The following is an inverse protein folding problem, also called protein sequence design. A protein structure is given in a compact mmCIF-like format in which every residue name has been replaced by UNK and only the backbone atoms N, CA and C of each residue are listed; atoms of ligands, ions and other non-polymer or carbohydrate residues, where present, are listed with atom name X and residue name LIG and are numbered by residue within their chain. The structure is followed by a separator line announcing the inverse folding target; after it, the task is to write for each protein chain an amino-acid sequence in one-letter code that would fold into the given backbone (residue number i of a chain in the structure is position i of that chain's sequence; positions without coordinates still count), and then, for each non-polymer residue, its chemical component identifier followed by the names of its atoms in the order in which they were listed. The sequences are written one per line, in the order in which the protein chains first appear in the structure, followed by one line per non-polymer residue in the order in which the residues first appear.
data_IF_727514010195
#
_entry.id   IF_727514010195
#
_cell.length_a   1.000
_cell.length_b   1.000
_cell.length_c   1.000
_cell.angle_alpha   90.00
_cell.angle_beta   90.00
_cell.angle_gamma   90.00
#
_symmetry.space_group_name_H-M   'P 1'
#
loop_
_entity.id
_entity.type
_entity.pdbx_description
1 polymer ?
#
# COMPACT_ATOMS: atom_id res chain seq x y z
N UNK A 1 25.45 -67.03 -34.03
CA UNK A 1 26.08 -67.82 -33.27
C UNK A 1 26.06 -67.38 -31.91
N UNK A 2 25.13 -68.01 -30.88
CA UNK A 2 25.18 -67.99 -29.31
C UNK A 2 23.97 -66.85 -28.95
N UNK A 3 22.61 -68.18 -28.39
CA UNK A 3 21.40 -67.93 -27.95
C UNK A 3 21.43 -68.20 -26.58
N UNK A 4 20.47 -67.90 -26.22
CA UNK A 4 19.96 -68.59 -24.93
C UNK A 4 20.01 -67.95 -23.51
N UNK A 5 18.80 -67.12 -22.86
CA UNK A 5 18.08 -67.32 -22.08
C UNK A 5 17.13 -66.46 -21.82
N UNK A 6 15.72 -66.96 -21.39
CA UNK A 6 15.03 -68.50 -20.84
C UNK A 6 13.45 -67.87 -20.86
N UNK A 7 12.82 -68.63 -20.95
CA UNK A 7 11.07 -69.15 -20.76
C UNK A 7 10.97 -68.23 -19.28
N UNK A 8 9.58 -67.26 -19.18
CA UNK A 8 8.35 -68.04 -20.11
C UNK A 8 7.19 -68.35 -19.13
N UNK A 9 6.23 -67.52 -19.50
CA UNK A 9 4.93 -68.02 -18.79
C UNK A 9 4.42 -68.08 -17.02
N UNK A 10 3.42 -67.53 -16.48
CA UNK A 10 2.08 -67.35 -17.34
C UNK A 10 1.35 -66.82 -15.88
N UNK A 11 0.47 -65.83 -15.79
CA UNK A 11 -1.23 -66.34 -15.64
C UNK A 11 -1.82 -64.77 -15.75
N UNK A 12 -2.83 -64.80 -17.01
CA UNK A 12 -3.96 -63.79 -17.15
C UNK A 12 -4.74 -63.80 -15.73
N UNK A 13 -6.01 -63.16 -15.74
CA UNK A 13 -6.49 -62.18 -16.52
C UNK A 13 -7.03 -61.37 -16.21
N UNK A 14 -7.45 -60.26 -17.16
CA UNK A 14 -8.91 -59.14 -17.44
C UNK A 14 -9.54 -58.40 -15.91
N UNK A 15 -9.60 -57.48 -15.81
CA UNK A 15 -10.87 -56.78 -15.51
C UNK A 15 -10.05 -55.36 -16.29
N UNK A 16 -11.44 -54.80 -17.35
CA UNK A 16 -11.06 -53.97 -17.60
C UNK A 16 -12.14 -53.23 -17.13
N UNK A 17 -11.67 -51.36 -17.09
CA UNK A 17 -12.89 -50.58 -16.38
C UNK A 17 -11.93 -49.51 -16.67
N UNK A 18 -12.15 -48.48 -17.63
CA UNK A 18 -12.20 -47.67 -18.59
C UNK A 18 -12.19 -46.12 -17.50
N UNK A 19 -11.74 -45.23 -17.38
CA UNK A 19 -11.25 -44.19 -16.27
C UNK A 19 -12.43 -43.24 -16.21
N UNK A 20 -12.38 -42.66 -14.94
CA UNK A 20 -11.99 -41.28 -15.36
C UNK A 20 -10.89 -40.32 -14.29
N UNK A 21 -10.28 -39.42 -15.00
CA UNK A 21 -9.61 -38.81 -14.13
C UNK A 21 -10.47 -37.82 -13.38
N UNK A 22 -9.93 -37.66 -11.87
CA UNK A 22 -10.44 -36.89 -10.92
C UNK A 22 -9.35 -36.11 -10.28
N UNK A 23 -8.78 -35.29 -10.89
CA UNK A 23 -7.31 -34.49 -9.95
C UNK A 23 -8.36 -34.07 -8.30
N UNK A 24 -7.64 -34.56 -7.83
CA UNK A 24 -7.82 -34.52 -5.89
C UNK A 24 -7.52 -32.44 -5.84
N UNK A 25 -7.99 -31.86 -5.79
CA UNK A 25 -7.28 -30.71 -5.65
C UNK A 25 -7.22 -30.20 -4.19
N UNK A 26 -5.81 -29.95 -3.69
CA UNK A 26 -5.78 -28.87 -2.54
C UNK A 26 -6.34 -27.79 -2.32
N UNK A 27 -7.44 -28.28 -1.26
CA UNK A 27 -8.30 -27.38 -1.01
C UNK A 27 -7.53 -26.31 0.38
N UNK A 28 -6.75 -26.05 0.19
CA UNK A 28 -6.55 -25.09 1.47
C UNK A 28 -6.44 -24.22 1.71
N UNK A 29 -7.44 -23.88 2.78
CA UNK A 29 -8.39 -23.17 3.39
C UNK A 29 -7.98 -21.82 3.97
N UNK A 30 -7.42 -21.25 3.18
CA UNK A 30 -6.48 -19.70 3.59
C UNK A 30 -7.81 -18.71 4.52
N UNK A 31 -7.47 -19.57 6.00
CA UNK A 31 -8.23 -18.82 6.83
C UNK A 31 -7.72 -16.94 6.90
N UNK A 32 -8.25 -16.63 5.57
CA UNK A 32 -8.96 -14.90 6.08
C UNK A 32 -9.06 -14.31 7.24
N UNK A 33 -7.95 -13.05 7.96
CA UNK A 33 -8.01 -12.14 8.89
C UNK A 33 -9.97 -11.85 8.16
N UNK A 34 -10.49 -12.01 9.57
CA UNK A 34 -11.73 -11.91 10.01
C UNK A 34 -11.39 -10.61 10.10
N UNK A 35 -11.59 -9.14 9.37
CA UNK A 35 -12.04 -7.96 9.38
C UNK A 35 -13.02 -7.42 10.22
N UNK A 36 -13.08 -7.43 11.14
CA UNK A 36 -14.10 -7.10 11.99
C UNK A 36 -14.80 -5.49 11.26
N UNK A 37 -15.50 -5.50 10.58
CA UNK A 37 -16.43 -4.04 10.74
C UNK A 37 -17.14 -3.97 11.29
N UNK A 38 -16.86 -2.87 12.68
CA UNK A 38 -17.86 -2.36 13.83
C UNK A 38 -18.33 -1.43 13.50
N UNK A 39 -19.52 -2.12 13.24
CA UNK A 39 -20.72 -1.20 13.05
C UNK A 39 -21.29 -0.68 14.04
N UNK A 40 -20.62 0.55 14.52
CA UNK A 40 -21.33 1.28 15.38
C UNK A 40 -22.47 2.47 14.93
N UNK A 41 -23.73 1.65 15.51
CA UNK A 41 -25.21 2.15 14.97
C UNK A 41 -25.55 3.35 15.65
N UNK A 42 -24.27 4.18 16.43
CA UNK A 42 -24.40 5.62 16.73
C UNK A 42 -23.49 6.72 15.76
N UNK A 43 -22.77 6.38 15.20
CA UNK A 43 -22.10 7.28 14.37
C UNK A 43 -22.48 7.40 12.40
N UNK A 44 -23.53 6.98 12.54
CA UNK A 44 -24.70 7.58 11.35
C UNK A 44 -24.51 8.56 11.24
N UNK A 45 -24.71 9.52 12.31
CA UNK A 45 -25.06 11.13 11.86
C UNK A 45 -23.81 12.34 11.86
N UNK A 46 -22.30 11.15 12.19
CA UNK A 46 -21.33 11.97 12.40
C UNK A 46 -20.92 11.59 10.90
N UNK A 47 -20.72 12.21 10.35
CA UNK A 47 -19.28 12.64 9.33
C UNK A 47 -18.57 13.49 9.40
N UNK A 48 -17.60 12.64 9.54
CA UNK A 48 -16.13 12.99 10.34
C UNK A 48 -15.66 14.26 8.64
N UNK A 49 -16.26 15.78 9.37
CA UNK A 49 -15.53 16.41 8.33
C UNK A 49 -13.86 16.09 7.72
N UNK A 50 -13.18 15.58 8.37
CA UNK A 50 -11.74 15.40 7.95
C UNK A 50 -11.67 13.86 7.35
N UNK A 51 -12.32 13.21 6.96
CA UNK A 51 -12.33 11.78 6.35
C UNK A 51 -12.61 12.03 5.19
N UNK A 52 -11.61 11.66 4.18
CA UNK A 52 -11.57 11.57 2.78
C UNK A 52 -12.03 10.28 2.73
N UNK A 53 -13.18 9.89 2.00
CA UNK A 53 -13.86 8.70 1.66
C UNK A 53 -13.92 8.30 -0.07
N UNK A 54 -13.47 9.17 -0.85
CA UNK A 54 -13.15 8.67 -1.90
C UNK A 54 -12.40 7.76 -2.36
N UNK A 55 -13.04 6.94 -3.02
CA UNK A 55 -12.45 5.45 -3.41
C UNK A 55 -11.84 5.03 -5.08
N UNK A 56 -11.56 6.64 -5.25
CA UNK A 56 -10.19 6.66 -6.65
C UNK A 56 -8.95 6.51 -5.82
N UNK A 57 -8.11 5.60 -6.60
CA UNK A 57 -7.01 5.63 -6.89
C UNK A 57 -6.24 6.91 -7.66
N UNK A 58 -5.85 7.57 -7.18
CA UNK A 58 -5.04 8.79 -7.84
C UNK A 58 -3.37 8.65 -7.87
N UNK A 59 -3.13 8.25 -8.73
CA UNK A 59 -1.49 8.81 -9.47
C UNK A 59 -0.63 9.50 -8.99
N UNK A 60 0.16 9.69 -8.79
CA UNK A 60 0.94 11.10 -8.03
C UNK A 60 1.08 12.01 -9.99
N UNK A 61 1.19 12.96 -9.51
CA UNK A 61 1.29 13.99 -10.29
C UNK A 61 2.86 14.17 -11.31
N UNK A 62 3.00 14.05 -12.27
CA UNK A 62 4.50 14.42 -12.84
C UNK A 62 5.40 15.85 -12.19
N UNK A 63 4.73 16.81 -12.32
CA UNK A 63 5.11 18.07 -10.88
C UNK A 63 5.35 17.51 -10.04
N UNK A 64 4.70 16.90 -9.15
CA UNK A 64 4.99 16.02 -7.26
C UNK A 64 6.49 15.37 -7.33
N UNK A 65 6.43 13.97 -8.46
CA UNK A 65 7.77 13.55 -8.89
C UNK A 65 8.86 14.30 -8.96
N UNK A 66 8.24 15.18 -9.75
CA UNK A 66 9.51 16.52 -10.23
C UNK A 66 10.50 16.91 -8.93
N UNK A 67 9.68 17.85 -8.23
CA UNK A 67 9.46 18.50 -7.01
C UNK A 67 10.68 17.04 -5.88
N UNK A 68 9.82 15.92 -5.48
CA UNK A 68 10.67 15.17 -4.83
C UNK A 68 11.91 13.89 -5.40
N UNK A 69 12.16 14.64 -7.04
CA UNK A 69 13.58 14.49 -7.78
C UNK A 69 14.78 15.82 -7.29
N UNK A 70 13.88 17.14 -7.50
CA UNK A 70 14.99 18.24 -6.89
C UNK A 70 14.98 18.46 -5.68
N UNK A 71 14.75 17.86 -4.76
CA UNK A 71 14.72 17.31 -3.05
C UNK A 71 15.83 16.89 -2.90
N UNK A 72 16.16 16.26 -3.89
CA UNK A 72 16.97 14.22 -3.75
C UNK A 72 15.83 13.41 -2.17
N UNK A 73 15.02 13.70 -2.51
CA UNK A 73 14.11 12.48 -1.13
C UNK A 73 13.56 11.47 -2.21
N UNK A 74 12.91 11.00 -0.88
CA UNK A 74 12.30 9.86 -1.41
C UNK A 74 10.50 9.63 -0.74
N UNK A 75 9.51 9.94 -2.22
CA UNK A 75 8.06 10.32 -1.04
C UNK A 75 7.68 8.48 -1.21
N UNK A 76 6.79 7.98 -0.23
CA UNK A 76 5.63 7.14 0.09
C UNK A 76 4.15 7.64 -0.26
N UNK A 77 3.29 7.39 -1.11
CA UNK A 77 2.45 7.69 -1.82
C UNK A 77 1.48 7.20 -1.32
N UNK A 78 0.08 8.34 -0.71
CA UNK A 78 -0.82 7.50 -0.81
C UNK A 78 -1.85 7.06 -1.62
N UNK A 79 -3.17 6.84 -1.40
CA UNK A 79 -3.72 6.14 -2.67
C UNK A 79 -4.62 7.49 -3.27
N UNK A 80 -4.54 8.60 -2.89
CA UNK A 80 -4.88 10.17 -3.33
C UNK A 80 -3.76 10.34 -3.97
N UNK A 81 -3.08 10.15 -4.39
CA UNK A 81 -1.98 10.46 -5.03
C UNK A 81 -0.88 11.73 -4.70
N UNK A 82 -0.98 11.73 -3.36
CA UNK A 82 0.04 12.56 -2.14
C UNK A 82 0.49 11.93 -1.34
N UNK A 83 1.91 12.63 -1.33
CA UNK A 83 3.04 12.09 0.05
C UNK A 83 2.42 11.93 1.07
N UNK A 84 2.57 10.56 1.43
CA UNK A 84 1.99 10.13 3.16
C UNK A 84 3.24 10.42 3.71
N UNK A 85 4.59 10.18 3.06
CA UNK A 85 5.81 10.64 4.09
C UNK A 85 6.46 10.95 2.57
N UNK A 86 7.35 11.93 3.37
CA UNK A 86 8.49 12.74 2.70
C UNK A 86 9.62 12.43 3.21
N UNK A 87 10.85 12.08 3.10
CA UNK A 87 12.56 11.80 3.67
C UNK A 87 13.26 12.27 2.89
N UNK A 88 14.70 12.82 3.35
CA UNK A 88 15.90 12.48 2.46
C UNK A 88 17.12 11.92 3.72
N UNK A 89 17.53 10.89 3.26
CA UNK A 89 18.77 9.84 3.94
C UNK A 89 19.75 10.86 4.16
N UNK A 90 19.73 10.53 5.41
CA UNK A 90 21.89 11.69 5.97
C UNK A 90 21.52 12.80 6.17
N UNK A 91 20.17 13.24 5.29
CA UNK A 91 20.13 15.32 5.55
C UNK A 91 18.76 15.65 6.15
N UNK A 92 18.77 16.75 5.44
CA UNK A 92 17.33 18.18 5.73
C UNK A 92 16.97 17.53 4.18
N UNK A 93 15.78 18.26 3.97
CA UNK A 93 15.21 18.66 3.40
C UNK A 93 15.08 19.86 2.45
N UNK A 94 15.63 20.86 3.38
CA UNK A 94 15.52 22.25 2.81
C UNK A 94 17.51 22.88 3.99
N UNK A 95 18.08 23.06 3.65
CA UNK A 95 19.36 24.02 3.79
C UNK A 95 19.24 25.32 3.49
N UNK A 96 19.87 26.15 4.59
CA UNK A 96 20.09 27.68 4.37
C UNK A 96 19.29 28.27 4.83
N UNK A 97 18.46 27.93 5.39
CA UNK A 97 17.19 28.60 6.42
C UNK A 97 17.48 29.64 6.66
N UNK A 98 17.43 31.33 6.35
CA UNK A 98 18.07 32.32 6.82
C UNK A 98 17.04 33.05 8.32
N UNK A 99 17.30 32.99 9.17
CA UNK A 99 16.38 32.78 10.68
C UNK A 99 18.03 33.28 11.38
N UNK A 100 17.59 33.99 12.80
CA UNK A 100 18.37 34.66 14.22
C UNK A 100 18.42 33.24 14.46
N UNK A 101 17.38 32.24 14.68
CA UNK A 101 17.29 31.21 15.28
C UNK A 101 16.61 30.00 15.07
N UNK A 102 16.27 28.63 15.24
CA UNK A 102 15.55 27.97 15.03
C UNK A 102 14.12 27.98 15.86
N UNK A 103 14.12 28.89 16.50
CA UNK A 103 12.56 29.22 17.31
C UNK A 103 11.95 30.22 15.99
N UNK A 104 13.15 31.47 15.25
CA UNK A 104 12.33 32.43 14.85
C UNK A 104 12.09 31.83 13.51
N UNK A 105 12.77 30.87 12.93
CA UNK A 105 12.71 30.22 11.41
C UNK A 105 11.00 29.14 11.81
N UNK A 106 10.82 28.79 13.11
CA UNK A 106 9.81 28.20 13.14
C UNK A 106 8.48 29.29 13.38
N UNK A 107 8.24 30.14 13.66
CA UNK A 107 7.51 31.53 14.11
C UNK A 107 7.34 31.51 12.37
N UNK A 108 8.44 31.96 11.51
CA UNK A 108 8.10 32.85 10.69
C UNK A 108 7.59 31.80 9.49
N UNK A 109 7.65 30.58 9.93
CA UNK A 109 7.45 29.45 8.32
C UNK A 109 5.56 29.39 9.03
N UNK A 110 5.27 29.30 10.62
CA UNK A 110 4.13 28.73 10.86
C UNK A 110 3.22 30.69 10.33
N UNK A 111 3.82 31.85 10.82
CA UNK A 111 3.33 32.98 10.08
C UNK A 111 3.61 33.25 8.36
N UNK A 112 3.90 32.55 7.53
CA UNK A 112 4.05 32.49 6.28
C UNK A 112 2.70 31.58 5.88
N UNK A 113 2.31 30.37 6.32
CA UNK A 113 1.94 29.49 6.48
C UNK A 113 0.08 29.52 6.99
N UNK A 114 -0.05 30.75 7.74
CA UNK A 114 -1.22 30.72 8.13
C UNK A 114 -2.63 30.19 7.55
N UNK A 115 -2.92 30.02 6.31
CA UNK A 115 -4.09 29.14 5.74
C UNK A 115 -3.61 27.76 6.19
N UNK A 116 -2.70 27.13 6.43
CA UNK A 116 -2.38 25.65 6.09
C UNK A 116 -2.94 25.35 7.82
N UNK A 117 -2.37 26.56 8.74
CA UNK A 117 -2.84 26.19 10.56
C UNK A 117 -3.66 26.92 10.68
N UNK A 118 -4.84 27.48 9.88
CA UNK A 118 -6.21 28.09 9.93
C UNK A 118 -6.09 29.56 10.68
N UNK A 119 -4.76 30.01 10.69
CA UNK A 119 -4.68 30.99 11.52
C UNK A 119 -5.25 32.41 11.08
N UNK A 120 -5.97 32.04 9.63
CA UNK A 120 -6.47 33.29 9.29
C UNK A 120 -7.88 33.44 9.57
N UNK A 121 -8.54 32.82 10.30
CA UNK A 121 -10.23 32.96 10.93
C UNK A 121 -9.62 33.73 11.95
N UNK A 122 -8.85 34.14 13.02
CA UNK A 122 -8.09 34.87 13.98
C UNK A 122 -8.35 36.37 13.70
N UNK A 123 -8.17 36.79 12.43
CA UNK A 123 -7.64 38.11 12.07
C UNK A 123 -9.70 38.70 11.94
N UNK A 124 -10.64 37.76 12.40
CA UNK A 124 -12.51 38.12 12.20
C UNK A 124 -13.08 38.16 13.48
N UNK A 125 -11.89 37.75 14.68
CA UNK A 125 -12.14 38.11 15.73
C UNK A 125 -12.17 39.77 16.56
#
# INVERSE_FOLDING_TARGET
MHAVHKAGGRRRPRGRFVLPLIAAGAAALAAAPASAVVQHDHLSEQRYADLDVRHESLAPTAAQRGIVGDLRARARWNEFGTPQSLSRDGGMLASGIQAESAEAAARAFVAENRALFRLSSLDTL
#
